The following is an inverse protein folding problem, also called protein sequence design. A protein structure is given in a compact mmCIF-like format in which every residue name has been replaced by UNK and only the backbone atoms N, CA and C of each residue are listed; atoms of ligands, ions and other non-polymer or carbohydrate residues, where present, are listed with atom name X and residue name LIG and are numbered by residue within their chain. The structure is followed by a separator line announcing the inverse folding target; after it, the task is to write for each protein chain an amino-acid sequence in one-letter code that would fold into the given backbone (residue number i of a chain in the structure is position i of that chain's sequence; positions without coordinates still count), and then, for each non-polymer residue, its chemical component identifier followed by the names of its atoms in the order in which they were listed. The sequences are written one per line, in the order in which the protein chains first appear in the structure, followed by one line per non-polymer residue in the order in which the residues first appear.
data_IF_027803520366
#
_entry.id   IF_027803520366
#
_cell.length_a   1.000
_cell.length_b   1.000
_cell.length_c   1.000
_cell.angle_alpha   90.00
_cell.angle_beta   90.00
_cell.angle_gamma   90.00
#
_symmetry.space_group_name_H-M   'P 1'
#
loop_
_entity.id
_entity.type
_entity.pdbx_description
1 polymer ?
#
# COMPACT_ATOMS: atom_id res chain seq x y z
N UNK A 1 16.50 -4.14 -12.84
CA UNK A 1 16.47 -5.28 -11.88
C UNK A 1 16.75 -5.20 -10.23
N UNK A 2 16.08 -4.81 -9.29
CA UNK A 2 16.71 -4.72 -8.00
C UNK A 2 16.63 -6.17 -6.85
N UNK A 3 15.78 -6.86 -7.11
CA UNK A 3 15.33 -7.96 -6.61
C UNK A 3 15.50 -9.74 -7.52
N UNK A 4 15.78 -10.22 -7.22
CA UNK A 4 15.86 -11.42 -7.84
C UNK A 4 15.18 -12.74 -6.33
N UNK A 5 14.24 -13.43 -6.36
CA UNK A 5 14.21 -14.68 -5.42
C UNK A 5 13.88 -15.59 -6.07
N UNK A 6 13.88 -17.15 -5.72
CA UNK A 6 12.94 -18.47 -5.84
C UNK A 6 12.30 -18.92 -5.17
N UNK A 7 10.87 -19.19 -5.70
CA UNK A 7 10.30 -20.25 -4.65
C UNK A 7 10.71 -21.83 -4.75
N UNK A 8 9.99 -22.10 -3.21
CA UNK A 8 10.32 -23.78 -3.36
C UNK A 8 10.10 -24.68 -4.51
N UNK A 9 9.25 -24.14 -5.85
CA UNK A 9 8.70 -24.86 -6.70
C UNK A 9 9.80 -24.57 -7.94
N UNK A 10 10.64 -23.83 -7.58
CA UNK A 10 11.81 -23.08 -8.34
C UNK A 10 11.07 -22.25 -9.51
N UNK A 11 10.10 -21.35 -9.17
CA UNK A 11 9.70 -20.07 -10.27
C UNK A 11 10.53 -19.15 -9.46
N UNK A 12 10.68 -17.76 -10.31
CA UNK A 12 11.70 -16.84 -10.23
C UNK A 12 10.99 -15.67 -10.34
N UNK A 13 11.24 -14.97 -9.56
CA UNK A 13 10.88 -13.42 -9.27
C UNK A 13 11.41 -12.95 -9.17
N UNK A 14 11.42 -11.89 -10.25
CA UNK A 14 12.12 -10.09 -10.37
C UNK A 14 11.45 -8.78 -10.09
N UNK A 15 11.77 -7.93 -9.71
CA UNK A 15 11.72 -6.58 -9.19
C UNK A 15 12.73 -5.65 -10.02
N UNK A 16 11.78 -4.49 -10.27
CA UNK A 16 12.56 -3.45 -10.60
C UNK A 16 12.24 -1.77 -10.56
N UNK A 17 12.72 -1.08 -10.98
CA UNK A 17 12.17 0.34 -10.72
C UNK A 17 11.31 0.70 -11.67
N UNK A 18 9.95 1.73 -10.98
CA UNK A 18 8.87 1.27 -11.38
C UNK A 18 7.92 0.54 -12.60
N UNK A 19 8.23 -0.62 -12.48
CA UNK A 19 8.08 -1.93 -13.71
C UNK A 19 7.61 -2.91 -12.23
N UNK A 20 7.75 -2.95 -11.22
CA UNK A 20 6.84 -3.95 -10.47
C UNK A 20 7.57 -5.42 -10.42
N UNK A 21 6.64 -6.09 -10.27
CA UNK A 21 7.38 -7.70 -9.93
C UNK A 21 6.57 -8.16 -11.55
N UNK A 22 7.46 -9.43 -11.47
CA UNK A 22 7.43 -10.07 -12.52
C UNK A 22 8.08 -11.42 -12.18
N UNK A 23 7.30 -12.88 -12.66
CA UNK A 23 7.19 -14.08 -12.50
C UNK A 23 7.99 -14.69 -13.79
N UNK A 24 8.62 -15.76 -13.82
CA UNK A 24 9.24 -16.86 -14.93
C UNK A 24 8.90 -17.89 -14.25
N UNK A 25 7.48 -18.54 -14.67
CA UNK A 25 7.13 -20.10 -14.52
C UNK A 25 8.08 -21.25 -14.76
N UNK A 26 8.76 -22.00 -13.86
CA UNK A 26 9.82 -23.09 -14.04
C UNK A 26 9.46 -23.32 -15.42
N UNK A 27 10.81 -23.97 -16.32
CA UNK A 27 10.88 -24.65 -17.36
C UNK A 27 11.51 -24.40 -18.62
N UNK A 28 11.52 -23.28 -18.83
CA UNK A 28 12.68 -22.29 -19.29
C UNK A 28 13.74 -21.19 -19.21
N UNK A 29 14.58 -21.81 -18.69
CA UNK A 29 15.90 -20.77 -18.22
C UNK A 29 16.51 -20.60 -19.86
N UNK A 30 15.89 -20.27 -20.54
CA UNK A 30 16.03 -19.29 -22.15
C UNK A 30 16.00 -17.78 -21.62
N UNK A 31 16.72 -17.60 -21.09
CA UNK A 31 16.61 -15.81 -21.11
C UNK A 31 16.28 -14.96 -21.73
N UNK A 32 16.42 -15.18 -22.64
CA UNK A 32 15.89 -14.57 -24.75
C UNK A 32 14.88 -14.73 -25.08
N UNK A 33 13.61 -15.82 -24.36
CA UNK A 33 12.17 -15.65 -24.93
C UNK A 33 11.60 -14.67 -23.54
N UNK A 34 10.40 -14.00 -23.97
CA UNK A 34 9.54 -13.27 -23.09
C UNK A 34 8.89 -13.82 -22.26
N UNK A 35 9.25 -15.01 -22.00
CA UNK A 35 8.17 -15.53 -20.61
C UNK A 35 8.09 -14.85 -19.14
N UNK A 36 8.34 -13.94 -18.99
CA UNK A 36 8.49 -13.09 -17.82
C UNK A 36 6.81 -12.70 -18.18
N UNK A 37 6.18 -13.23 -17.37
CA UNK A 37 4.58 -13.25 -16.42
C UNK A 37 4.73 -11.52 -15.75
N UNK A 38 4.13 -10.43 -16.04
CA UNK A 38 3.86 -9.56 -15.35
C UNK A 38 2.83 -9.81 -13.91
N UNK A 39 3.15 -9.73 -12.85
CA UNK A 39 2.36 -10.00 -11.59
C UNK A 39 1.98 -8.38 -10.73
N UNK A 40 1.87 -7.38 -11.21
CA UNK A 40 1.62 -5.90 -10.69
C UNK A 40 2.30 -5.52 -10.33
N UNK A 41 1.86 -4.23 -9.20
CA UNK A 41 2.98 -3.62 -8.44
C UNK A 41 3.40 -2.23 -9.86
N UNK A 42 2.98 -2.43 -10.84
CA UNK A 42 3.55 -1.07 -11.59
C UNK A 42 3.32 0.13 -11.51
N UNK A 43 4.26 1.32 -11.66
CA UNK A 43 4.60 2.12 -11.52
C UNK A 43 4.84 2.75 -9.51
N UNK A 44 5.68 1.40 -9.32
CA UNK A 44 6.24 1.45 -8.30
C UNK A 44 7.94 0.91 -7.81
N UNK A 45 8.23 1.58 -7.10
CA UNK A 45 10.01 1.07 -7.01
C UNK A 45 10.04 -0.05 -5.94
N UNK A 46 9.99 -1.20 -6.21
CA UNK A 46 9.89 -2.81 -5.87
C UNK A 46 11.53 -2.72 -5.26
N UNK A 47 11.82 -2.75 -4.22
CA UNK A 47 13.37 -2.63 -4.02
C UNK A 47 13.52 -4.31 -3.68
N UNK A 48 13.06 -5.01 -3.53
CA UNK A 48 13.47 -6.14 -2.82
C UNK A 48 12.11 -7.66 -2.58
N UNK A 49 12.17 -8.08 -2.95
CA UNK A 49 10.81 -9.71 -2.84
C UNK A 49 11.66 -10.86 -1.92
N UNK A 50 10.74 -10.88 -1.09
CA UNK A 50 11.18 -12.61 0.09
C UNK A 50 10.00 -13.22 -0.17
N UNK A 51 10.27 -14.56 -0.21
CA UNK A 51 9.23 -15.48 -0.17
C UNK A 51 9.29 -16.67 0.72
N UNK A 52 8.38 -16.68 1.66
CA UNK A 52 8.31 -17.68 2.59
C UNK A 52 8.28 -19.01 2.53
N UNK A 53 9.36 -20.08 2.94
CA UNK A 53 9.68 -21.37 2.12
C UNK A 53 8.21 -22.15 2.61
N UNK A 54 7.84 -21.72 3.63
CA UNK A 54 6.51 -22.59 4.12
C UNK A 54 5.23 -22.38 3.92
N UNK A 55 4.80 -21.26 3.03
CA UNK A 55 3.55 -20.77 3.02
C UNK A 55 3.40 -20.20 1.52
N UNK A 56 4.64 -19.78 0.74
CA UNK A 56 4.58 -19.57 -0.60
C UNK A 56 4.16 -18.07 -0.65
N UNK A 57 4.02 -17.21 0.79
CA UNK A 57 3.72 -16.14 0.62
C UNK A 57 4.55 -15.22 0.25
N UNK A 58 4.45 -14.16 -0.61
CA UNK A 58 5.25 -13.08 -1.29
C UNK A 58 5.67 -11.81 -0.69
N UNK A 59 6.66 -11.20 0.16
CA UNK A 59 6.74 -10.20 0.48
C UNK A 59 7.19 -9.27 -0.53
N UNK A 60 6.74 -8.24 -1.17
CA UNK A 60 7.20 -7.20 -2.04
C UNK A 60 7.54 -5.67 -1.10
N UNK A 61 8.79 -5.37 -1.27
CA UNK A 61 9.03 -4.12 -0.43
C UNK A 61 9.16 -2.91 -1.31
N UNK A 62 9.11 -1.87 -1.10
CA UNK A 62 9.38 -0.55 -2.02
C UNK A 62 9.97 0.09 -1.13
N UNK A 63 11.00 0.75 -2.23
CA UNK A 63 11.59 2.14 -1.40
C UNK A 63 11.18 3.48 -1.35
N UNK A 64 9.45 3.57 -1.55
CA UNK A 64 8.51 4.48 -0.48
C UNK A 64 8.54 4.04 1.12
N UNK A 65 8.68 2.55 1.36
CA UNK A 65 8.54 1.90 2.49
C UNK A 65 7.64 1.05 2.74
N UNK A 66 6.67 1.17 1.61
CA UNK A 66 5.40 0.21 1.75
C UNK A 66 6.08 -1.35 1.84
N UNK A 67 5.15 -1.97 2.19
CA UNK A 67 5.58 -3.72 2.43
C UNK A 67 3.95 -4.26 1.87
N UNK A 68 4.33 -5.27 0.81
CA UNK A 68 2.97 -5.33 0.31
C UNK A 68 3.03 -7.30 0.14
N UNK A 69 2.56 -8.10 0.74
CA UNK A 69 1.96 -9.46 0.78
C UNK A 69 1.20 -9.69 -0.05
N UNK A 70 1.61 -11.06 -0.86
CA UNK A 70 0.66 -12.28 -1.67
C UNK A 70 0.39 -13.69 -1.03
N UNK A 71 -0.05 -13.54 -0.76
CA UNK A 71 -0.72 -14.96 -0.20
C UNK A 71 -0.87 -16.25 -0.97
N UNK A 72 -0.76 -15.90 -2.31
CA UNK A 72 -0.63 -17.09 -3.55
C UNK A 72 -0.17 -16.76 -4.92
N UNK A 73 0.88 -16.69 -4.79
CA UNK A 73 2.01 -16.30 -5.84
C UNK A 73 2.43 -17.08 -7.06
N UNK A 74 1.41 -18.28 -6.94
CA UNK A 74 1.30 -19.02 -8.02
C UNK A 74 0.17 -18.62 -8.87
N UNK A 75 -0.58 -17.68 -8.47
CA UNK A 75 -1.75 -17.38 -9.42
C UNK A 75 -1.69 -15.82 -10.39
N UNK A 76 -1.44 -15.96 -11.55
CA UNK A 76 -1.14 -14.34 -12.29
C UNK A 76 -1.88 -13.80 -12.03
N UNK A 77 -1.90 -12.63 -11.43
CA UNK A 77 -2.69 -11.54 -10.93
C UNK A 77 -3.39 -10.80 -12.11
N UNK A 78 -4.76 -11.08 -12.31
CA UNK A 78 -4.87 -11.20 -13.72
C UNK A 78 -5.07 -9.70 -13.73
N UNK A 79 -5.22 -9.11 -15.30
CA UNK A 79 -5.32 -8.08 -15.67
C UNK A 79 -6.57 -7.12 -15.40
N UNK A 80 -6.87 -7.08 -14.32
CA UNK A 80 -8.03 -6.12 -13.73
C UNK A 80 -8.03 -5.21 -12.23
N UNK A 81 -7.81 -4.23 -12.38
CA UNK A 81 -7.97 -3.35 -11.81
C UNK A 81 -7.34 -3.67 -10.00
N UNK A 82 -6.21 -2.37 -9.62
CA UNK A 82 -6.12 -2.54 -8.50
C UNK A 82 -6.54 -3.20 -7.35
N UNK A 83 -7.27 -4.39 -7.17
CA UNK A 83 -7.37 -5.02 -6.13
C UNK A 83 -6.43 -5.82 -5.61
N UNK A 84 -5.38 -5.46 -5.02
CA UNK A 84 -4.45 -5.67 -4.13
C UNK A 84 -6.25 -5.59 -2.82
N UNK A 85 -6.43 -6.60 -2.25
CA UNK A 85 -7.61 -6.78 -1.54
C UNK A 85 -6.97 -6.52 -0.31
N UNK A 86 -6.51 -5.51 0.62
CA UNK A 86 -5.60 -5.64 1.50
C UNK A 86 -6.07 -6.48 2.70
N UNK A 87 -5.30 -7.42 3.60
CA UNK A 87 -4.93 -8.30 4.27
C UNK A 87 -5.42 -7.89 5.39
N UNK A 88 -4.90 -6.41 5.71
CA UNK A 88 -4.65 -6.20 6.68
C UNK A 88 -5.22 -4.54 6.96
N UNK A 89 -5.41 -4.02 8.06
CA UNK A 89 -6.05 -2.80 7.96
C UNK A 89 -4.78 -2.20 7.69
N UNK A 90 -4.59 -0.72 7.27
CA UNK A 90 -3.35 0.34 7.25
C UNK A 90 -3.89 1.39 7.56
N UNK A 91 -3.23 2.34 7.66
CA UNK A 91 -3.44 3.78 7.46
C UNK A 91 -1.90 4.17 7.01
N UNK A 92 -2.33 4.82 5.83
CA UNK A 92 -1.32 5.48 4.73
C UNK A 92 -0.62 6.57 5.21
N UNK A 93 0.69 6.91 4.98
CA UNK A 93 1.68 8.20 5.07
C UNK A 93 0.61 9.22 3.77
N UNK A 94 -0.23 10.67 4.52
CA UNK A 94 -0.75 11.50 3.62
C UNK A 94 0.29 11.45 2.88
N UNK A 95 -0.38 12.01 1.47
CA UNK A 95 0.63 12.44 0.10
C UNK A 95 -0.12 13.72 -0.49
N UNK A 96 0.38 14.58 -0.85
CA UNK A 96 1.73 15.14 0.00
C UNK A 96 2.29 15.49 0.97
N UNK A 97 3.25 15.19 1.79
CA UNK A 97 3.62 15.67 3.11
C UNK A 97 5.13 15.97 3.31
N UNK A 98 5.17 17.31 3.62
CA UNK A 98 4.59 18.35 3.64
C UNK A 98 3.38 18.48 2.66
N UNK A 99 2.36 19.69 3.07
CA UNK A 99 1.20 19.57 1.98
C UNK A 99 1.31 21.33 1.76
N UNK A 100 0.14 21.73 1.00
CA UNK A 100 -0.17 23.36 0.86
C UNK A 100 -1.46 22.70 -0.13
N UNK A 101 -2.43 23.52 -0.17
CA UNK A 101 -3.42 23.49 1.54
C UNK A 101 -3.95 21.94 1.20
N UNK A 102 -3.69 21.30 0.19
CA UNK A 102 -4.60 19.68 0.13
C UNK A 102 -3.42 18.43 -0.07
N UNK A 103 -4.10 17.38 0.66
CA UNK A 103 -3.67 16.28 0.80
C UNK A 103 -4.41 15.12 0.91
N UNK A 104 -4.04 13.94 0.41
CA UNK A 104 -4.49 12.56 0.47
C UNK A 104 -4.00 11.60 1.30
N UNK A 105 -5.14 11.37 2.25
CA UNK A 105 -5.41 10.18 3.17
C UNK A 105 -5.98 9.18 2.59
N UNK A 106 -4.77 7.73 2.58
CA UNK A 106 -5.64 6.56 2.37
C UNK A 106 -5.67 5.21 3.12
N UNK A 107 -6.48 4.61 3.35
CA UNK A 107 -6.28 3.04 4.58
C UNK A 107 -6.84 2.12 3.57
N UNK A 108 -6.33 0.95 4.38
CA UNK A 108 -6.96 -0.09 3.74
C UNK A 108 -7.65 -0.97 4.98
N UNK A 109 -8.76 -1.66 4.60
CA UNK A 109 -9.87 -2.41 5.40
C UNK A 109 -9.68 -4.01 4.89
N UNK A 110 -9.06 -4.91 5.72
CA UNK A 110 -9.65 -6.33 5.01
C UNK A 110 -10.69 -6.96 5.08
N UNK A 111 -11.87 -6.35 5.84
CA UNK A 111 -12.76 -6.73 5.80
C UNK A 111 -13.56 -5.33 5.88
N UNK A 112 -15.01 -5.58 5.52
CA UNK A 112 -15.88 -4.57 5.91
C UNK A 112 -15.70 -4.20 7.09
N UNK A 113 -15.98 -2.75 7.88
CA UNK A 113 -15.75 -2.32 9.20
C UNK A 113 -16.52 -0.86 9.30
N UNK A 114 -16.79 -0.45 10.44
CA UNK A 114 -17.27 0.81 10.81
C UNK A 114 -15.77 1.44 11.29
N UNK A 115 -15.67 2.41 10.38
CA UNK A 115 -14.49 3.68 10.27
C UNK A 115 -14.88 4.99 10.81
N UNK A 116 -14.05 5.39 11.51
CA UNK A 116 -13.88 6.69 11.78
C UNK A 116 -12.43 7.63 11.74
N UNK A 117 -12.63 8.66 10.78
CA UNK A 117 -11.21 8.97 10.36
C UNK A 117 -11.17 10.60 10.46
N UNK A 118 -10.37 10.68 11.45
CA UNK A 118 -10.51 12.09 11.87
C UNK A 118 -9.24 13.00 11.80
N UNK A 119 -9.34 14.09 11.92
CA UNK A 119 -7.92 15.10 11.85
C UNK A 119 -7.94 16.09 13.33
N UNK A 120 -6.86 15.85 14.06
CA UNK A 120 -6.26 16.96 14.69
C UNK A 120 -4.68 18.05 14.76
N UNK A 121 -5.64 18.72 15.74
CA UNK A 121 -4.49 20.17 16.38
C UNK A 121 -3.48 19.34 16.87
N UNK A 122 -2.19 19.89 17.04
CA UNK A 122 -1.14 19.57 18.02
C UNK A 122 -1.68 19.43 19.31
N UNK A 123 -3.39 20.60 19.60
CA UNK A 123 -3.65 19.76 21.47
C UNK A 123 -4.53 18.97 21.47
N UNK A 124 -5.02 17.98 20.52
CA UNK A 124 -5.48 17.15 20.76
C UNK A 124 -7.39 17.91 20.14
N UNK A 125 -7.53 19.09 19.63
CA UNK A 125 -8.64 19.24 19.04
C UNK A 125 -8.84 18.80 17.55
N UNK A 126 -10.40 18.27 17.98
CA UNK A 126 -10.70 17.39 16.63
C UNK A 126 -11.16 18.52 15.60
N UNK A 127 -10.49 18.97 14.92
CA UNK A 127 -10.38 19.92 12.99
C UNK A 127 -11.29 19.40 12.04
N UNK A 128 -11.69 18.33 11.66
CA UNK A 128 -12.25 17.69 10.66
C UNK A 128 -12.79 16.37 10.87
N UNK A 129 -13.53 15.92 10.79
CA UNK A 129 -13.92 14.19 10.60
C UNK A 129 -14.26 14.18 8.70
N UNK A 130 -13.56 13.41 8.39
CA UNK A 130 -13.24 12.51 7.07
C UNK A 130 -13.84 11.30 7.01
N UNK A 131 -13.91 10.68 7.44
CA UNK A 131 -14.76 9.42 7.62
C UNK A 131 -15.83 8.81 8.61
N UNK A 132 -17.10 8.37 8.18
CA UNK A 132 -17.70 8.23 9.09
C UNK A 132 -19.02 7.29 8.99
N UNK A 133 -18.77 5.52 9.23
CA UNK A 133 -20.02 4.93 9.11
C UNK A 133 -19.03 3.48 8.53
N UNK A 134 -20.12 2.73 7.88
CA UNK A 134 -19.66 1.57 7.67
C UNK A 134 -18.74 1.36 6.31
N UNK A 135 -18.00 0.82 6.06
CA UNK A 135 -16.65 0.70 4.59
C UNK A 135 -16.80 -0.42 4.47
N UNK A 136 -16.73 -0.99 2.80
CA UNK A 136 -16.76 -2.24 2.45
C UNK A 136 -15.00 -2.60 2.33
N UNK A 137 -14.64 -3.92 2.31
CA UNK A 137 -13.06 -4.27 2.52
C UNK A 137 -12.35 -3.10 0.81
N UNK A 138 -11.76 -3.48 1.38
CA UNK A 138 -11.04 -2.59 0.23
C UNK A 138 -9.78 -0.80 0.14
N UNK A 139 -9.24 -0.42 -0.60
CA UNK A 139 -8.54 0.95 -0.65
C UNK A 139 -9.64 1.91 -0.56
N UNK A 140 -9.50 2.89 0.37
CA UNK A 140 -10.02 4.13 0.61
C UNK A 140 -9.21 5.37 0.80
N UNK A 141 -10.01 6.33 -0.11
CA UNK A 141 -9.28 7.45 -0.25
C UNK A 141 -9.71 8.84 -0.08
N UNK A 142 -9.16 9.79 0.85
CA UNK A 142 -10.03 11.07 1.08
C UNK A 142 -9.00 11.68 1.01
N UNK A 143 -9.49 13.21 0.47
CA UNK A 143 -9.68 14.62 0.11
C UNK A 143 -9.29 15.31 1.39
N UNK A 144 -8.08 15.88 2.17
CA UNK A 144 -7.92 16.92 3.38
C UNK A 144 -7.93 18.13 2.49
N UNK A 145 -8.46 18.76 2.67
CA UNK A 145 -8.38 20.77 2.62
C UNK A 145 -8.21 21.18 3.77
N UNK A 146 -6.98 21.88 4.32
CA UNK A 146 -6.73 22.89 5.36
C UNK A 146 -6.84 24.47 4.88
N UNK A 147 -7.84 24.53 4.63
CA UNK A 147 -8.19 25.85 3.96
C UNK A 147 -8.83 26.67 5.47
N UNK A 148 -7.77 27.50 5.59
CA UNK A 148 -8.11 28.51 6.88
C UNK A 148 -7.20 27.66 7.90
N UNK A 149 -6.58 26.78 8.28
CA UNK A 149 -5.76 26.17 8.93
C UNK A 149 -4.08 26.95 9.28
N UNK A 150 -4.02 27.39 9.92
CA UNK A 150 -2.49 27.52 10.07
C UNK A 150 -1.04 26.64 9.96
N UNK A 151 -0.09 26.94 9.49
CA UNK A 151 0.96 26.59 8.94
C UNK A 151 1.36 25.54 10.19
N UNK A 152 1.49 24.49 10.17
CA UNK A 152 2.06 23.30 11.37
C UNK A 152 2.15 21.75 11.04
N UNK A 153 2.31 21.36 12.35
CA UNK A 153 1.81 19.98 12.61
C UNK A 153 0.55 19.70 12.98
N UNK A 154 -0.31 18.29 12.49
CA UNK A 154 -1.55 18.10 12.19
C UNK A 154 -1.48 16.67 12.72
N UNK A 155 -2.33 15.96 13.21
CA UNK A 155 -2.45 14.46 13.24
C UNK A 155 -3.87 14.07 12.42
N UNK A 156 -4.12 12.71 11.74
CA UNK A 156 -4.85 12.14 11.44
C UNK A 156 -4.71 10.63 12.11
N UNK A 157 -5.58 10.38 12.58
CA UNK A 157 -5.92 9.18 13.62
C UNK A 157 -7.88 8.71 13.27
N UNK A 158 -7.11 7.20 12.48
CA UNK A 158 -7.93 6.62 11.51
C UNK A 158 -8.59 5.25 13.21
N UNK A 159 -10.33 4.81 13.12
CA UNK A 159 -10.24 3.48 14.36
C UNK A 159 -11.25 3.31 13.17
N UNK A 160 -11.51 1.86 13.20
CA UNK A 160 -11.40 0.53 12.09
C UNK A 160 -11.67 -0.46 13.04
N UNK A 161 -13.20 -1.16 12.90
CA UNK A 161 -13.18 -2.21 13.54
C UNK A 161 -12.19 -1.97 15.33
N UNK A 162 -11.36 -3.08 15.44
CA UNK A 162 -10.42 -3.11 16.75
C UNK A 162 -8.93 -2.32 16.27
N UNK A 163 -8.66 -1.52 15.37
CA UNK A 163 -7.77 -1.08 14.47
C UNK A 163 -7.66 0.20 15.17
N UNK A 164 -6.52 0.73 15.33
CA UNK A 164 -6.29 2.27 15.95
C UNK A 164 -4.86 2.41 14.99
N UNK A 165 -4.84 3.65 14.33
CA UNK A 165 -3.67 4.02 13.87
C UNK A 165 -3.52 5.39 14.00
N UNK A 166 -2.78 6.24 13.86
CA UNK A 166 -2.33 7.27 13.70
C UNK A 166 -1.05 8.55 13.03
N UNK A 167 -1.16 8.99 12.48
CA UNK A 167 -0.49 9.39 11.49
C UNK A 167 0.32 10.81 11.58
N UNK A 168 0.97 11.72 11.48
CA UNK A 168 1.56 13.33 11.53
C UNK A 168 1.65 13.83 10.25
N UNK A 169 0.96 14.69 9.87
CA UNK A 169 0.86 15.77 8.85
C UNK A 169 1.57 17.10 8.71
N UNK A 170 2.36 17.64 7.74
CA UNK A 170 2.88 19.00 7.83
C UNK A 170 2.08 19.96 6.95
N UNK A 171 1.53 21.46 7.14
CA UNK A 171 1.31 21.76 6.50
C UNK A 171 1.94 22.93 6.82
N UNK A 172 2.37 23.31 5.30
CA UNK A 172 2.95 24.57 5.19
C UNK A 172 1.85 25.68 3.92
N UNK A 173 2.34 26.63 4.46
CA UNK A 173 1.66 27.99 3.53
C UNK A 173 2.55 29.18 3.06
#
# INVERSE_FOLDING_TARGET
IYGITVDPQNNVFASGWGAGVFSLTSGSMDAMTDDWNYMGMGGLDVSSIIINPNTGAMLAFTSSGGMYVNNSPTTSIGDGENNLNPDIYSLSQNYPNPFNPSTVIEFSLPEAAEVSLKVYDITGREIALLASGNYAKGKHSFNFEARGLSSGIYFYRIIAGGFVDTKRMVLLK
#
